data_IF_116630984637
#
_entry.id   IF_116630984637
#
_cell.length_a   1.000
_cell.length_b   1.000
_cell.length_c   1.000
_cell.angle_alpha   90.00
_cell.angle_beta   90.00
_cell.angle_gamma   90.00
#
_symmetry.space_group_name_H-M   'P 1'
#
loop_
_entity.id
_entity.type
_entity.pdbx_description
1 polymer ?
#
# COMPACT_ATOMS: atom_id res chain seq x y z
N UNK A 1 -17.99 -14.90 -14.39
CA UNK A 1 -18.39 -15.46 -13.61
C UNK A 1 -17.19 -16.32 -13.84
N UNK A 2 -16.50 -16.76 -12.12
CA UNK A 2 -15.65 -17.76 -12.01
C UNK A 2 -16.37 -18.87 -12.25
N UNK A 3 -15.58 -19.76 -12.97
CA UNK A 3 -16.04 -20.95 -12.92
C UNK A 3 -16.22 -21.92 -11.66
N UNK A 4 -17.09 -22.57 -11.17
CA UNK A 4 -17.46 -23.38 -10.05
C UNK A 4 -16.51 -24.56 -10.11
N UNK A 5 -15.60 -25.00 -9.85
CA UNK A 5 -14.75 -25.97 -9.64
C UNK A 5 -16.10 -27.18 -9.48
N UNK A 6 -16.28 -27.65 -10.71
CA UNK A 6 -17.08 -28.84 -10.76
C UNK A 6 -16.54 -30.24 -10.26
N UNK A 7 -17.04 -30.23 -8.69
CA UNK A 7 -16.58 -31.85 -8.43
C UNK A 7 -16.75 -32.64 -9.84
N UNK A 8 -15.96 -33.37 -10.22
CA UNK A 8 -16.38 -34.24 -11.43
C UNK A 8 -17.67 -34.85 -10.95
N UNK A 9 -18.51 -35.07 -11.21
CA UNK A 9 -19.28 -36.18 -11.13
C UNK A 9 -18.73 -37.42 -11.68
N UNK A 10 -18.16 -38.38 -10.77
CA UNK A 10 -17.10 -39.53 -10.96
C UNK A 10 -18.28 -40.30 -11.90
N UNK A 11 -17.63 -40.58 -13.22
CA UNK A 11 -18.46 -41.40 -14.02
C UNK A 11 -18.74 -42.67 -12.94
N UNK A 12 -20.10 -43.26 -13.06
CA UNK A 12 -20.25 -44.45 -12.07
C UNK A 12 -20.13 -46.01 -12.25
N UNK A 13 -18.69 -45.76 -12.41
CA UNK A 13 -17.75 -47.00 -12.76
C UNK A 13 -16.30 -47.00 -12.10
N UNK A 14 -15.87 -45.89 -11.52
CA UNK A 14 -14.76 -45.71 -11.07
C UNK A 14 -14.06 -47.20 -9.72
N UNK A 15 -14.41 -48.18 -9.98
CA UNK A 15 -14.09 -49.18 -9.31
C UNK A 15 -15.08 -50.38 -9.91
N UNK A 16 -14.19 -51.01 -11.06
CA UNK A 16 -14.66 -52.29 -11.63
C UNK A 16 -16.46 -52.31 -12.09
N UNK A 17 -17.27 -51.95 -12.47
CA UNK A 17 -18.54 -51.91 -12.78
C UNK A 17 -18.66 -52.35 -14.17
N UNK A 18 -17.78 -52.15 -15.05
CA UNK A 18 -18.50 -52.61 -16.38
C UNK A 18 -17.67 -53.59 -17.28
N UNK A 19 -16.38 -53.41 -16.99
CA UNK A 19 -15.73 -53.76 -18.14
C UNK A 19 -15.46 -55.13 -17.08
N UNK A 20 -15.68 -55.62 -15.79
CA UNK A 20 -15.95 -56.76 -15.24
C UNK A 20 -17.15 -57.42 -15.33
N UNK A 21 -18.19 -56.28 -15.36
CA UNK A 21 -19.64 -57.03 -15.92
C UNK A 21 -19.76 -57.88 -16.99
N UNK A 22 -18.95 -57.15 -18.07
CA UNK A 22 -18.90 -58.38 -19.04
C UNK A 22 -17.99 -59.43 -19.21
N UNK A 23 -17.18 -59.86 -18.70
CA UNK A 23 -16.32 -60.61 -17.96
C UNK A 23 -17.23 -61.96 -17.24
N UNK A 24 -18.24 -61.44 -16.30
CA UNK A 24 -19.03 -62.20 -15.56
C UNK A 24 -20.65 -62.44 -15.97
N UNK A 25 -21.16 -61.47 -16.79
CA UNK A 25 -22.27 -61.56 -17.12
C UNK A 25 -22.42 -62.88 -18.98
N UNK A 26 -23.11 -63.56 -18.86
CA UNK A 26 -23.45 -64.44 -19.89
C UNK A 26 -24.12 -63.68 -21.11
N UNK A 27 -23.52 -64.29 -22.54
CA UNK A 27 -24.87 -63.44 -23.40
C UNK A 27 -26.06 -63.22 -23.28
N UNK A 28 -26.56 -63.82 -22.90
CA UNK A 28 -28.12 -63.72 -22.81
C UNK A 28 -29.02 -63.09 -21.84
N UNK A 29 -27.95 -62.62 -20.69
CA UNK A 29 -27.80 -61.79 -19.34
C UNK A 29 -27.05 -60.10 -19.21
N UNK A 30 -26.39 -59.77 -19.91
CA UNK A 30 -25.55 -58.58 -20.41
C UNK A 30 -26.20 -57.35 -20.44
N UNK A 31 -27.13 -57.48 -21.37
CA UNK A 31 -28.23 -56.28 -21.55
C UNK A 31 -28.71 -56.22 -20.13
N UNK A 32 -29.28 -56.83 -19.21
CA UNK A 32 -29.94 -56.57 -17.94
C UNK A 32 -28.96 -56.29 -17.05
N UNK A 33 -27.85 -56.93 -17.15
CA UNK A 33 -27.03 -56.79 -16.51
C UNK A 33 -26.08 -55.33 -16.04
N UNK A 34 -25.98 -54.80 -17.39
CA UNK A 34 -25.70 -53.67 -17.60
C UNK A 34 -26.68 -52.38 -17.57
N UNK A 35 -28.31 -52.77 -17.81
CA UNK A 35 -29.66 -51.94 -17.80
C UNK A 35 -29.31 -51.66 -15.86
N UNK A 36 -29.21 -52.85 -15.38
CA UNK A 36 -29.08 -52.43 -13.54
C UNK A 36 -28.45 -51.85 -13.54
N UNK A 37 -26.59 -52.11 -13.73
CA UNK A 37 -25.79 -51.42 -13.59
C UNK A 37 -25.98 -49.84 -13.44
N UNK A 38 -26.56 -49.50 -14.90
CA UNK A 38 -26.78 -48.25 -15.02
C UNK A 38 -27.60 -47.34 -13.68
N UNK A 39 -28.68 -48.10 -13.53
CA UNK A 39 -30.07 -47.60 -12.51
C UNK A 39 -28.93 -47.31 -11.61
N UNK A 40 -28.32 -48.37 -11.06
CA UNK A 40 -28.01 -48.65 -9.62
C UNK A 40 -26.65 -47.03 -9.84
N UNK A 41 -25.87 -46.98 -10.49
CA UNK A 41 -25.02 -45.43 -11.07
C UNK A 41 -25.66 -44.41 -10.85
N UNK A 42 -26.69 -43.97 -11.82
CA UNK A 42 -27.98 -43.37 -11.37
C UNK A 42 -28.24 -42.87 -9.80
N UNK A 43 -28.81 -43.83 -9.11
CA UNK A 43 -29.34 -43.74 -8.30
C UNK A 43 -27.92 -43.07 -6.74
N UNK A 44 -27.07 -44.34 -7.73
CA UNK A 44 -25.29 -43.20 -6.87
C UNK A 44 -24.92 -41.90 -6.67
N UNK A 45 -25.40 -41.29 -8.14
CA UNK A 45 -25.13 -40.00 -8.72
C UNK A 45 -26.32 -39.27 -7.84
N UNK A 46 -27.43 -39.34 -7.67
CA UNK A 46 -28.18 -38.54 -6.78
C UNK A 46 -28.31 -38.78 -5.26
N UNK A 47 -28.19 -39.95 -4.73
CA UNK A 47 -26.91 -40.03 -3.77
C UNK A 47 -26.33 -38.90 -3.48
N UNK A 48 -25.27 -38.95 -4.42
CA UNK A 48 -23.74 -37.88 -3.73
C UNK A 48 -24.38 -36.79 -4.30
N UNK A 49 -25.37 -36.02 -5.22
CA UNK A 49 -25.96 -35.12 -5.10
C UNK A 49 -27.00 -34.52 -3.77
N UNK A 50 -27.15 -35.48 -3.24
CA UNK A 50 -28.49 -35.12 -2.21
C UNK A 50 -27.52 -34.55 -1.27
N UNK A 51 -26.28 -35.72 -0.78
CA UNK A 51 -25.14 -34.62 0.36
C UNK A 51 -24.52 -33.75 -0.01
N UNK A 52 -24.40 -33.58 -1.74
CA UNK A 52 -23.82 -32.42 -2.40
C UNK A 52 -24.96 -31.23 -1.40
N UNK A 53 -25.83 -31.41 -1.72
CA UNK A 53 -27.50 -30.39 -1.33
C UNK A 53 -27.33 -30.04 0.14
N UNK A 54 -26.86 -31.33 0.65
CA UNK A 54 -27.09 -31.37 2.08
C UNK A 54 -25.87 -30.12 2.97
N UNK A 55 -25.06 -30.29 2.35
CA UNK A 55 -23.04 -29.49 2.48
C UNK A 55 -24.30 -27.97 2.36
N UNK A 56 -24.07 -27.74 1.33
CA UNK A 56 -24.87 -26.50 0.82
C UNK A 56 -26.14 -25.61 1.81
N UNK A 57 -26.96 -26.60 2.26
CA UNK A 57 -27.74 -26.04 3.17
C UNK A 57 -27.28 -25.93 4.44
N UNK A 58 -26.58 -26.60 5.01
CA UNK A 58 -26.13 -26.40 6.00
C UNK A 58 -25.01 -25.40 6.42
N UNK A 59 -24.08 -24.81 5.40
CA UNK A 59 -23.24 -23.81 5.13
C UNK A 59 -24.23 -22.47 5.19
N UNK A 60 -24.96 -22.52 4.27
CA UNK A 60 -25.98 -21.39 3.73
C UNK A 60 -27.04 -21.02 5.90
N UNK A 61 -27.41 -22.03 6.29
CA UNK A 61 -28.02 -21.89 7.26
C UNK A 61 -27.39 -21.48 8.70
N UNK A 62 -25.78 -22.04 8.70
CA UNK A 62 -24.97 -21.40 9.73
C UNK A 62 -24.76 -19.91 9.23
N UNK A 63 -24.48 -19.59 8.19
CA UNK A 63 -24.46 -18.11 7.85
C UNK A 63 -25.40 -17.54 8.31
N UNK A 64 -27.07 -17.54 7.95
CA UNK A 64 -27.72 -16.86 7.96
C UNK A 64 -28.28 -17.25 9.84
N UNK A 65 -27.91 -17.94 10.46
CA UNK A 65 -27.81 -17.95 11.81
C UNK A 65 -27.15 -16.84 12.53
N UNK A 66 -25.68 -16.90 12.14
CA UNK A 66 -24.67 -15.97 12.45
C UNK A 66 -25.03 -14.30 12.03
N UNK A 67 -25.32 -14.35 11.08
CA UNK A 67 -25.90 -13.02 10.74
C UNK A 67 -26.89 -12.36 11.77
N UNK A 68 -28.20 -13.57 11.81
CA UNK A 68 -29.08 -13.31 12.66
C UNK A 68 -28.46 -12.65 14.38
N UNK A 69 -27.70 -13.84 14.74
CA UNK A 69 -27.28 -13.58 16.19
C UNK A 69 -26.73 -12.06 16.05
N UNK A 70 -25.82 -11.71 14.57
CA UNK A 70 -25.23 -10.15 14.83
C UNK A 70 -26.40 -9.09 14.95
N UNK A 71 -27.40 -9.66 13.82
CA UNK A 71 -28.36 -8.60 13.41
C UNK A 71 -29.23 -8.26 15.23
N UNK A 72 -29.96 -9.41 16.06
CA UNK A 72 -30.09 -9.65 17.23
C UNK A 72 -29.07 -9.10 18.30
N UNK A 73 -27.96 -9.06 17.93
CA UNK A 73 -26.77 -7.91 18.94
C UNK A 73 -27.33 -6.50 18.74
N UNK A 74 -27.22 -6.29 17.67
CA UNK A 74 -26.72 -4.67 17.38
C UNK A 74 -28.41 -4.61 17.31
N UNK A 75 -29.34 -5.30 17.35
CA UNK A 75 -31.08 -4.47 17.41
C UNK A 75 -30.99 -4.00 19.22
N UNK A 76 -30.69 -5.36 20.13
CA UNK A 76 -30.05 -5.13 21.42
C UNK A 76 -29.92 -3.35 22.11
N UNK A 77 -28.30 -3.24 20.84
CA UNK A 77 -27.44 -2.23 21.27
C UNK A 77 -28.37 -0.98 20.87
N UNK A 78 -29.11 -0.86 19.64
CA UNK A 78 -29.96 0.09 18.87
C UNK A 78 -31.08 0.62 19.96
N UNK A 79 -31.86 -0.52 21.09
CA UNK A 79 -32.64 0.12 22.21
C UNK A 79 -32.10 0.39 22.91
N UNK A 80 -31.34 -0.37 23.45
CA UNK A 80 -30.48 0.58 24.43
C UNK A 80 -29.98 1.95 24.43
N UNK A 81 -29.20 2.45 22.81
CA UNK A 81 -29.00 3.53 22.84
C UNK A 81 -30.02 4.64 23.26
N UNK A 82 -30.95 4.24 22.25
CA UNK A 82 -32.01 5.13 22.14
C UNK A 82 -32.97 5.35 23.52
N UNK A 83 -33.14 4.25 24.49
CA UNK A 83 -33.45 4.89 25.97
C UNK A 83 -32.08 5.53 26.58
N UNK A 84 -31.10 5.57 26.16
CA UNK A 84 -29.58 6.55 26.59
C UNK A 84 -30.52 7.89 26.24
N UNK A 85 -30.55 7.78 24.77
CA UNK A 85 -31.02 9.52 24.37
C UNK A 85 -32.40 9.84 24.78
N UNK A 86 -33.11 9.28 24.68
CA UNK A 86 -34.49 9.67 25.65
C UNK A 86 -33.91 10.43 26.77
N UNK A 87 -33.53 9.53 27.73
CA UNK A 87 -32.99 9.61 29.32
C UNK A 87 -31.92 10.87 29.27
N UNK A 88 -31.53 11.29 28.47
CA UNK A 88 -30.59 12.21 28.22
C UNK A 88 -31.64 13.51 27.35
N UNK A 89 -32.46 13.63 27.45
CA UNK A 89 -33.42 14.75 26.70
C UNK A 89 -32.73 15.50 25.55
N UNK A 90 -31.77 14.81 24.48
CA UNK A 90 -31.59 14.99 23.41
C UNK A 90 -30.34 16.05 23.53
N UNK A 91 -29.62 16.28 24.95
CA UNK A 91 -29.00 16.90 25.02
C UNK A 91 -27.40 15.88 24.60
N UNK A 92 -26.53 16.26 23.80
CA UNK A 92 -25.20 15.71 23.39
C UNK A 92 -24.43 15.91 24.31
N UNK A 93 -23.75 14.96 24.71
CA UNK A 93 -22.84 14.69 25.87
C UNK A 93 -21.23 15.68 25.26
N UNK A 94 -20.81 16.65 26.27
CA UNK A 94 -19.82 17.53 25.87
C UNK A 94 -18.61 16.56 25.91
N UNK A 95 -18.60 16.20 24.10
CA UNK A 95 -17.60 15.24 24.16
C UNK A 95 -16.04 15.99 23.87
N UNK A 96 -15.15 15.72 24.61
CA UNK A 96 -13.61 16.40 24.42
C UNK A 96 -13.20 16.62 22.93
N UNK A 97 -12.68 17.65 22.42
CA UNK A 97 -12.40 18.07 21.11
C UNK A 97 -11.60 16.78 20.50
N UNK A 98 -11.14 15.97 21.01
CA UNK A 98 -9.85 15.16 20.81
C UNK A 98 -10.50 14.02 20.75
N UNK A 99 -11.84 13.04 21.16
CA UNK A 99 -11.53 11.58 20.92
C UNK A 99 -11.32 10.91 19.68
N UNK A 100 -10.32 10.57 19.26
CA UNK A 100 -10.25 9.69 18.42
C UNK A 100 -11.03 8.98 18.58
N UNK A 101 -11.58 8.24 18.12
CA UNK A 101 -12.80 7.02 18.13
C UNK A 101 -11.81 6.20 16.83
N UNK A 102 -10.99 5.18 17.40
CA UNK A 102 -10.57 3.95 16.67
C UNK A 102 -11.37 3.35 16.05
N UNK A 103 -11.69 3.80 14.81
CA UNK A 103 -12.84 2.19 13.96
C UNK A 103 -11.95 1.28 14.12
N UNK A 104 -12.21 0.15 14.51
CA UNK A 104 -11.77 -1.23 14.70
C UNK A 104 -11.75 -1.73 13.41
N UNK A 105 -11.18 -1.35 12.48
CA UNK A 105 -10.89 -1.99 11.17
C UNK A 105 -10.05 -3.18 11.62
N UNK A 106 -11.01 -4.51 11.73
CA UNK A 106 -10.33 -5.62 11.54
C UNK A 106 -9.50 -5.46 10.92
N UNK A 107 -8.15 -5.65 10.52
CA UNK A 107 -7.35 -5.98 9.58
C UNK A 107 -7.92 -7.00 8.47
N UNK A 108 -7.63 -6.98 7.14
CA UNK A 108 -7.79 -7.42 6.03
C UNK A 108 -8.04 -9.08 6.85
N UNK A 109 -8.92 -10.00 6.62
CA UNK A 109 -8.61 -11.61 7.31
C UNK A 109 -7.56 -12.40 6.16
N UNK A 110 -6.77 -12.94 6.85
CA UNK A 110 -6.29 -14.10 5.30
C UNK A 110 -7.19 -14.74 5.15
N UNK A 111 -7.71 -15.16 3.76
CA UNK A 111 -8.87 -15.74 3.18
C UNK A 111 -8.74 -16.87 2.86
N UNK A 112 -7.11 -17.12 2.39
CA UNK A 112 -6.50 -18.55 1.84
C UNK A 112 -5.45 -18.82 2.88
N UNK A 113 -6.28 -19.06 3.92
CA UNK A 113 -5.03 -20.12 4.77
C UNK A 113 -5.88 -21.40 4.84
N UNK A 114 -4.72 -22.83 5.40
CA UNK A 114 -5.11 -24.02 5.39
C UNK A 114 -6.43 -24.24 6.35
N UNK A 115 -6.42 -23.00 7.64
CA UNK A 115 -7.90 -22.75 8.25
C UNK A 115 -8.88 -22.85 7.48
N UNK A 116 -8.83 -21.91 6.86
CA UNK A 116 -10.71 -21.30 6.52
C UNK A 116 -10.71 -22.48 5.15
N UNK A 117 -9.59 -23.44 5.01
CA UNK A 117 -10.10 -24.33 3.56
C UNK A 117 -11.64 -25.20 3.59
N UNK A 118 -12.30 -24.77 2.77
CA UNK A 118 -13.68 -25.70 2.72
C UNK A 118 -13.49 -27.05 2.91
N UNK A 119 -14.16 -28.11 4.05
CA UNK A 119 -13.83 -29.47 3.70
C UNK A 119 -13.94 -29.93 2.50
N UNK A 120 -14.48 -29.67 1.64
CA UNK A 120 -14.76 -30.35 0.13
C UNK A 120 -13.32 -30.21 -0.64
N UNK A 121 -12.67 -29.48 0.06
CA UNK A 121 -11.29 -28.80 -0.88
C UNK A 121 -10.47 -29.97 0.25
N UNK A 122 -10.26 -30.00 1.40
CA UNK A 122 -9.62 -30.86 1.88
C UNK A 122 -9.70 -32.39 2.09
N UNK A 123 -10.74 -33.10 1.87
CA UNK A 123 -11.27 -34.58 1.16
C UNK A 123 -10.28 -34.50 0.30
N UNK A 124 -10.39 -33.93 -1.29
CA UNK A 124 -9.66 -34.08 -2.14
C UNK A 124 -8.07 -33.85 -2.13
N UNK A 125 -7.57 -32.89 -1.32
CA UNK A 125 -6.22 -32.83 -1.10
C UNK A 125 -5.82 -34.08 -0.39
N UNK A 126 -6.61 -34.80 0.67
CA UNK A 126 -6.12 -35.80 1.15
C UNK A 126 -5.93 -37.23 0.37
N UNK A 127 -7.02 -37.09 -0.91
CA UNK A 127 -6.48 -38.31 -2.42
C UNK A 127 -5.28 -37.81 -2.83
N UNK A 128 -4.97 -36.57 -2.96
CA UNK A 128 -3.66 -36.20 -3.45
C UNK A 128 -2.09 -37.26 -3.04
N UNK A 129 -1.57 -36.93 -3.54
CA UNK A 129 -0.34 -37.68 -3.07
C UNK A 129 0.55 -36.67 -2.17
N UNK A 130 0.91 -37.22 -0.74
CA UNK A 130 1.81 -36.55 0.08
C UNK A 130 3.03 -36.03 -0.28
N UNK A 131 3.88 -34.67 0.20
CA UNK A 131 4.93 -34.30 -0.33
C UNK A 131 5.97 -35.52 0.09
N UNK A 132 7.24 -35.50 -0.40
CA UNK A 132 7.79 -36.74 -0.22
C UNK A 132 8.84 -36.15 1.31
N UNK A 133 8.70 -37.26 1.77
CA UNK A 133 9.30 -36.65 3.74
C UNK A 133 10.88 -36.62 2.88
N UNK A 134 11.37 -35.09 3.40
CA UNK A 134 12.82 -34.80 2.97
C UNK A 134 13.70 -34.71 4.14
N UNK A 135 12.81 -35.24 5.08
CA UNK A 135 13.20 -34.69 6.34
C UNK A 135 14.95 -35.61 6.68
N UNK A 136 14.72 -36.61 6.37
CA UNK A 136 16.47 -37.65 6.72
C UNK A 136 17.36 -37.09 5.57
N UNK A 137 17.18 -36.34 4.85
CA UNK A 137 18.07 -35.50 4.10
C UNK A 137 18.62 -34.13 4.87
N UNK A 138 17.69 -33.66 5.82
CA UNK A 138 18.41 -32.02 6.46
C UNK A 138 19.88 -32.55 6.86
N UNK A 139 20.23 -34.21 7.09
CA UNK A 139 21.70 -34.53 7.97
C UNK A 139 22.89 -34.33 7.25
N UNK A 140 22.08 -33.89 5.65
CA UNK A 140 23.06 -34.19 4.48
C UNK A 140 23.05 -32.91 3.79
N UNK A 141 22.36 -31.56 4.47
CA UNK A 141 22.51 -30.31 4.48
C UNK A 141 24.00 -29.55 4.26
N UNK A 142 24.65 -29.41 3.48
CA UNK A 142 25.77 -28.46 3.43
C UNK A 142 25.55 -27.11 4.05
N UNK A 143 26.13 -26.45 4.65
CA UNK A 143 26.72 -25.29 5.12
C UNK A 143 25.97 -24.27 4.28
N UNK A 144 25.63 -24.21 3.27
CA UNK A 144 25.75 -23.43 1.95
C UNK A 144 24.24 -23.05 1.95
N UNK A 145 22.93 -24.49 2.14
CA UNK A 145 22.02 -24.28 2.19
C UNK A 145 21.58 -23.74 3.80
N UNK A 146 21.07 -22.79 4.37
CA UNK A 146 20.53 -22.64 5.76
C UNK A 146 19.03 -22.82 5.92
N UNK A 147 18.25 -23.29 4.80
CA UNK A 147 17.11 -23.73 4.86
C UNK A 147 17.01 -25.49 5.14
N UNK A 148 16.00 -25.52 5.83
CA UNK A 148 15.72 -26.91 5.41
C UNK A 148 15.51 -27.79 4.07
N UNK A 149 15.76 -28.92 3.88
CA UNK A 149 15.74 -29.46 2.71
C UNK A 149 14.27 -29.23 1.78
N UNK A 150 13.60 -29.58 2.54
CA UNK A 150 11.38 -29.69 2.86
C UNK A 150 11.56 -28.39 1.88
N UNK A 151 12.08 -27.26 2.42
CA UNK A 151 11.95 -25.67 1.81
C UNK A 151 12.52 -25.49 0.29
N UNK A 152 13.51 -26.40 -0.03
CA UNK A 152 14.30 -26.61 -1.55
C UNK A 152 12.94 -26.52 -2.47
N UNK A 153 12.24 -28.20 -1.81
CA UNK A 153 11.13 -28.79 -3.33
C UNK A 153 9.73 -28.13 -2.83
N UNK A 154 9.38 -27.69 -1.69
CA UNK A 154 8.50 -26.73 -1.90
C UNK A 154 8.04 -25.55 -1.03
N UNK A 155 8.01 -24.40 -0.74
CA UNK A 155 8.05 -23.17 -0.04
C UNK A 155 6.59 -22.74 -0.32
N UNK A 156 5.74 -22.59 0.14
CA UNK A 156 4.46 -22.31 0.64
C UNK A 156 4.71 -20.35 0.87
N UNK A 157 5.71 -20.11 1.10
CA UNK A 157 5.93 -18.49 1.64
C UNK A 157 6.74 -17.64 0.33
N UNK A 158 7.05 -18.42 -0.47
CA UNK A 158 8.55 -18.03 -1.80
C UNK A 158 7.62 -17.22 -2.24
N UNK A 159 6.29 -16.39 -2.61
CA UNK A 159 5.56 -15.62 -3.54
C UNK A 159 5.86 -14.31 -2.24
N UNK A 160 5.27 -14.52 -1.19
CA UNK A 160 5.48 -13.38 -0.25
C UNK A 160 6.44 -12.92 0.66
N UNK A 161 7.54 -13.78 0.65
CA UNK A 161 9.19 -13.45 0.65
C UNK A 161 9.60 -12.56 -0.61
N UNK A 162 9.64 -13.28 -1.30
CA UNK A 162 10.23 -12.32 -2.53
C UNK A 162 8.89 -10.93 -3.18
N UNK A 163 7.74 -11.22 -3.26
CA UNK A 163 7.27 -9.78 -3.01
C UNK A 163 7.40 -8.86 -2.25
N UNK A 164 7.31 -9.19 -0.74
CA UNK A 164 8.11 -8.30 0.38
C UNK A 164 9.40 -7.90 0.18
N UNK A 165 10.13 -8.36 -0.50
CA UNK A 165 11.99 -8.04 -0.52
C UNK A 165 11.63 -7.09 -1.68
N UNK A 166 10.68 -7.42 -2.77
CA UNK A 166 10.47 -6.25 -3.78
C UNK A 166 9.88 -4.93 -3.29
N UNK A 167 8.93 -4.96 -2.24
CA UNK A 167 8.28 -3.85 -1.84
C UNK A 167 9.08 -3.20 -1.40
N UNK A 168 10.04 -3.74 -0.20
CA UNK A 168 11.31 -3.16 0.47
C UNK A 168 11.73 -2.62 -0.47
N UNK A 169 12.54 -2.72 -0.97
CA UNK A 169 13.22 -2.36 -2.06
C UNK A 169 12.67 -1.24 -3.10
N UNK A 170 11.69 -1.50 -3.39
CA UNK A 170 10.89 0.16 -4.23
C UNK A 170 10.47 1.02 -2.75
N UNK A 171 10.06 0.81 -1.79
CA UNK A 171 10.25 1.68 -0.67
C UNK A 171 11.48 2.40 -0.54
N UNK A 172 12.47 1.51 -0.07
CA UNK A 172 14.45 2.48 0.71
C UNK A 172 14.57 3.09 -1.13
N UNK A 173 13.84 2.60 -2.11
CA UNK A 173 14.19 3.56 -3.27
C UNK A 173 13.40 4.85 -3.57
N UNK A 174 12.21 4.95 -3.10
CA UNK A 174 11.43 6.49 -3.18
C UNK A 174 11.91 7.07 -1.87
N UNK A 175 12.31 6.54 -1.08
CA UNK A 175 12.66 7.43 0.32
C UNK A 175 14.99 7.96 0.03
N UNK A 176 15.37 6.89 -0.51
CA UNK A 176 16.52 7.52 -1.13
C UNK A 176 16.01 8.66 -2.35
N UNK A 177 15.38 8.28 -3.22
CA UNK A 177 14.83 9.49 -3.62
C UNK A 177 14.42 11.14 -3.11
N UNK A 178 13.38 10.81 -2.67
CA UNK A 178 13.09 11.68 -1.21
C UNK A 178 14.05 12.56 -0.71
N UNK A 179 14.56 11.77 0.00
CA UNK A 179 15.80 12.00 0.73
C UNK A 179 17.16 13.29 -0.02
N UNK A 180 17.53 12.38 -1.99
CA UNK A 180 18.17 12.98 -2.46
C UNK A 180 17.25 14.27 -2.59
N UNK A 181 16.08 14.48 -2.76
CA UNK A 181 15.33 15.47 -3.82
C UNK A 181 15.45 16.54 -2.25
N UNK A 182 15.01 16.37 -1.22
CA UNK A 182 15.20 17.28 0.15
C UNK A 182 16.62 17.45 0.19
N UNK A 183 17.63 16.85 -0.14
CA UNK A 183 18.75 17.59 -0.20
C UNK A 183 19.68 18.64 -1.26
N UNK A 184 18.80 18.51 -2.66
CA UNK A 184 19.61 18.72 -3.52
C UNK A 184 18.72 20.46 -3.49
N UNK A 185 17.49 20.13 -2.89
CA UNK A 185 16.67 21.82 -2.48
C UNK A 185 17.30 22.11 -1.37
N UNK A 186 18.07 21.80 -0.38
CA UNK A 186 18.70 22.31 0.74
C UNK A 186 19.99 23.43 -0.21
N UNK A 187 21.11 22.25 -0.37
CA UNK A 187 22.17 22.78 -1.30
C UNK A 187 21.68 23.70 -2.53
N UNK A 188 20.70 23.91 -2.85
CA UNK A 188 20.09 25.04 -4.26
C UNK A 188 19.91 26.35 -3.37
N UNK A 189 19.19 26.44 -1.81
CA UNK A 189 19.18 27.26 -1.49
C UNK A 189 20.44 27.82 -0.40
N UNK A 190 21.17 27.02 0.03
CA UNK A 190 22.86 27.27 0.28
C UNK A 190 23.67 28.31 -0.64
N UNK A 191 23.45 27.34 -2.39
CA UNK A 191 24.24 27.91 -3.72
C UNK A 191 23.93 29.39 -3.52
N UNK A 192 22.57 29.64 -3.04
CA UNK A 192 21.83 30.85 -3.68
C UNK A 192 21.98 31.93 -2.61
N UNK A 193 22.36 31.71 -1.37
CA UNK A 193 22.50 32.34 -0.40
C UNK A 193 23.79 33.01 -0.56
N UNK A 194 25.05 32.08 -0.87
CA UNK A 194 26.62 32.06 -0.64
C UNK A 194 26.96 33.19 -2.40
N UNK A 195 25.56 33.02 -3.33
CA UNK A 195 26.23 34.31 -3.98
C UNK A 195 25.31 35.28 -4.17
N UNK A 196 24.35 35.67 -3.36
CA UNK A 196 23.67 36.49 -2.73
C UNK A 196 25.03 37.10 -1.77
N UNK A 197 25.35 36.84 -0.70
CA UNK A 197 26.70 37.27 -0.05
C UNK A 197 27.86 37.50 -1.22
N UNK A 198 27.91 37.21 -1.87
CA UNK A 198 29.37 37.39 -2.60
C UNK A 198 28.91 38.84 -3.23
N UNK A 199 27.88 38.72 -4.10
CA UNK A 199 27.37 40.14 -4.50
C UNK A 199 27.07 40.86 -3.73
N UNK A 200 27.00 40.73 -2.30
CA UNK A 200 26.61 42.02 -1.73
C UNK A 200 28.57 42.43 -1.15
N UNK A 201 29.30 41.35 -0.54
CA UNK A 201 30.73 42.14 -0.92
C UNK A 201 31.34 42.60 -1.76
N UNK A 202 30.77 42.00 -3.24
CA UNK A 202 31.16 42.67 -4.39
C UNK A 202 30.57 44.46 -4.45
N UNK A 203 29.18 44.26 -4.02
CA UNK A 203 28.98 45.66 -3.84
C UNK A 203 29.74 46.10 -2.89
N UNK A 204 30.00 46.21 -1.57
CA UNK A 204 30.92 47.04 -0.94
C UNK A 204 31.97 47.11 -1.03
N UNK A 205 32.60 46.08 -1.92
CA UNK A 205 34.25 46.72 -2.10
C UNK A 205 34.25 47.67 -3.19
N UNK A 206 33.15 47.55 -4.54
CA UNK A 206 33.01 48.61 -5.20
C UNK A 206 32.61 49.58 -5.18
N UNK A 207 31.73 49.91 -3.57
CA UNK A 207 31.53 50.81 -3.02
C UNK A 207 32.57 51.87 -2.58
N UNK A 208 33.13 51.23 -1.50
CA UNK A 208 34.42 51.45 -0.69
C UNK A 208 35.57 51.91 -1.90
N UNK A 209 35.78 51.19 -2.96
CA UNK A 209 36.85 51.59 -4.30
C UNK A 209 36.20 52.96 -4.77
N UNK A 210 34.77 53.07 -5.44
CA UNK A 210 34.19 54.45 -5.53
C UNK A 210 34.42 55.72 -4.48
N UNK A 211 34.20 54.99 -3.65
CA UNK A 211 34.52 56.44 -2.06
C UNK A 211 36.38 56.72 -2.52
N UNK A 212 37.27 55.36 -2.33
CA UNK A 212 38.40 55.96 -2.28
C UNK A 212 38.47 56.75 -3.36
N UNK A 213 38.39 56.50 -4.74
CA UNK A 213 38.23 57.24 -6.19
C UNK A 213 37.78 58.88 -6.53
N UNK A 214 36.50 58.77 -5.48
CA UNK A 214 36.07 60.47 -5.00
C UNK A 214 36.75 61.08 -4.17
N UNK A 215 37.15 60.56 -3.52
CA UNK A 215 38.25 60.97 -2.06
C UNK A 215 39.74 61.55 -3.04
N UNK A 216 40.17 60.53 -4.23
CA UNK A 216 41.27 61.29 -5.33
C UNK A 216 41.05 61.89 -6.07
N UNK A 217 39.93 61.83 -6.34
CA UNK A 217 39.69 62.98 -7.90
C UNK A 217 39.12 64.42 -6.80
N UNK A 218 38.40 64.78 -5.80
CA UNK A 218 38.42 65.14 -4.75
C UNK A 218 39.95 66.36 -4.50
N UNK A 219 40.49 65.68 -3.97
CA UNK A 219 42.22 65.93 -3.64
C UNK A 219 42.95 66.21 -4.80
N UNK A 220 42.31 65.68 -6.38
CA UNK A 220 43.09 66.16 -7.01
C UNK A 220 42.63 67.29 -8.04
N UNK A 221 41.08 67.75 -7.49
CA UNK A 221 40.66 69.05 -7.84
C UNK A 221 41.09 70.01 -6.92
N UNK A 222 41.93 69.63 -5.66
CA UNK A 222 42.12 70.65 -4.75
C UNK A 222 43.82 71.17 -5.24
N UNK A 223 44.34 69.78 -6.06
CA UNK A 223 45.88 70.80 -6.34
C UNK A 223 45.60 70.94 -7.54
N UNK A 224 44.50 71.91 -8.32
CA UNK A 224 44.36 72.81 -9.17
C UNK A 224 43.48 73.69 -9.13
N UNK A 225 44.25 74.84 -8.22
CA UNK A 225 44.18 76.17 -8.21
C UNK A 225 44.84 77.31 -9.24
N UNK A 226 44.16 77.48 -9.73
CA UNK A 226 44.74 78.15 -10.99
C UNK A 226 44.14 78.40 -12.36
N UNK A 227 43.27 79.07 -12.82
CA UNK A 227 43.00 80.41 -13.28
C UNK A 227 41.57 80.23 -13.61
N UNK A 228 40.65 81.42 -12.80
CA UNK A 228 39.02 81.84 -13.37
C UNK A 228 39.74 82.46 -14.86
N UNK A 229 38.75 82.27 -15.64
CA UNK A 229 38.58 83.12 -16.53
C UNK A 229 38.42 82.72 -18.02
N UNK A 230 36.99 82.13 -18.41
CA UNK A 230 36.64 82.66 -19.82
C UNK A 230 35.26 82.05 -20.37
N UNK A 231 34.18 83.25 -20.14
CA UNK A 231 33.03 83.43 -20.30
C UNK A 231 32.34 82.69 -21.87
N UNK A 232 30.95 82.88 -21.66
CA UNK A 232 29.87 83.04 -22.86
C UNK A 232 29.96 82.42 -24.43
N UNK A 233 28.99 81.37 -24.47
CA UNK A 233 27.61 81.28 -25.21
C UNK A 233 28.19 79.90 -26.24
N UNK A 234 27.37 79.46 -26.59
CA UNK A 234 26.03 79.34 -27.39
C UNK A 234 24.78 78.28 -27.13
N UNK A 235 23.80 78.65 -27.60
CA UNK A 235 22.17 77.72 -27.61
C UNK A 235 22.20 76.73 -28.26
N UNK A 236 21.48 75.58 -28.25
CA UNK A 236 20.79 74.97 -29.22
C UNK A 236 21.50 73.48 -29.23
N UNK A 237 20.95 72.19 -29.29
CA UNK A 237 19.44 71.78 -29.99
C UNK A 237 19.19 70.50 -29.43
N UNK A 238 17.60 70.74 -29.19
CA UNK A 238 16.50 69.50 -29.46
C UNK A 238 16.30 68.55 -27.93
N UNK A 239 15.43 68.24 -27.17
CA UNK A 239 14.43 66.87 -26.97
C UNK A 239 14.10 66.19 -28.16
N UNK A 240 14.28 65.45 -28.17
CA UNK A 240 12.51 64.64 -28.79
C UNK A 240 11.84 63.68 -27.60
N UNK A 241 10.81 63.79 -27.95
CA UNK A 241 9.80 63.30 -27.14
C UNK A 241 9.84 61.60 -27.02
N UNK A 242 8.99 61.23 -25.49
CA UNK A 242 7.79 60.48 -25.68
C UNK A 242 7.79 59.74 -26.73
N UNK A 243 7.77 57.81 -26.62
CA UNK A 243 6.80 57.12 -27.50
C UNK A 243 6.91 55.72 -26.33
N UNK A 244 5.36 55.04 -26.25
CA UNK A 244 4.88 54.25 -25.79
C UNK A 244 5.85 52.51 -25.26
N UNK A 245 5.44 52.07 -24.39
CA UNK A 245 4.78 51.49 -24.31
C UNK A 245 4.63 50.00 -24.39
N UNK A 246 4.75 49.32 -23.45
CA UNK A 246 5.14 47.67 -23.66
C UNK A 246 5.05 47.20 -22.00
N UNK A 247 3.66 46.87 -21.24
CA UNK A 247 3.36 46.46 -20.83
C UNK A 247 3.65 44.83 -20.66
N UNK A 248 4.58 44.31 -19.69
CA UNK A 248 4.63 42.51 -19.78
C UNK A 248 3.92 42.48 -18.37
N UNK A 249 2.53 41.82 -18.24
CA UNK A 249 1.63 41.66 -17.48
C UNK A 249 2.68 40.17 -17.13
N UNK A 250 3.40 40.08 -16.16
CA UNK A 250 3.73 38.74 -15.44
C UNK A 250 2.56 38.34 -14.68
N UNK A 251 1.76 37.39 -14.68
CA UNK A 251 0.96 37.17 -13.83
C UNK A 251 1.43 35.75 -13.08
N UNK A 252 1.39 36.62 -11.74
CA UNK A 252 1.82 35.65 -10.45
C UNK A 252 0.55 34.71 -10.17
N UNK A 253 1.23 33.06 -10.45
CA UNK A 253 0.48 32.29 -10.05
C UNK A 253 1.09 31.89 -8.38
N UNK A 254 0.49 32.99 -7.49
CA UNK A 254 0.40 32.02 -6.10
C UNK A 254 0.07 31.05 -6.14
N UNK A 255 0.79 30.11 -6.01
CA UNK A 255 0.28 28.51 -5.79
C UNK A 255 0.78 28.56 -4.06
N UNK A 256 0.02 28.15 -3.32
CA UNK A 256 -0.04 28.02 -2.01
C UNK A 256 0.66 26.54 -1.57
N UNK A 257 1.73 26.50 -1.24
CA UNK A 257 2.16 25.25 -0.68
C UNK A 257 2.32 25.21 0.87
N UNK A 258 1.13 24.75 1.46
CA UNK A 258 0.85 23.96 2.69
C UNK A 258 2.59 23.16 3.07
N UNK A 259 2.50 23.76 4.38
CA UNK A 259 3.90 22.88 4.67
C UNK A 259 3.62 21.76 5.43
N UNK A 260 3.93 20.99 5.11
CA UNK A 260 3.79 19.72 6.18
C UNK A 260 4.68 19.69 7.11
N UNK A 261 4.07 19.59 8.24
CA UNK A 261 4.51 19.41 9.52
C UNK A 261 5.71 18.32 9.98
N UNK A 262 6.42 18.62 10.72
CA UNK A 262 7.71 17.75 11.12
C UNK A 262 7.10 17.09 12.03
N UNK A 263 6.94 16.16 12.09
CA UNK A 263 6.95 14.50 13.11
C UNK A 263 8.04 14.45 13.58
N UNK A 264 8.32 14.43 14.74
CA UNK A 264 9.54 13.87 15.40
C UNK A 264 8.90 12.66 15.69
N UNK A 265 9.36 11.46 15.50
CA UNK A 265 9.23 10.20 16.01
C UNK A 265 10.14 10.12 17.39
N UNK A 266 10.04 10.81 18.55
CA UNK A 266 10.85 10.15 19.60
C UNK A 266 10.55 8.92 19.77
N UNK A 267 11.65 7.89 19.53
CA UNK A 267 11.05 6.28 20.06
C UNK A 267 10.87 6.42 21.95
N UNK A 268 10.31 5.57 21.66
CA UNK A 268 10.19 4.94 23.60
C UNK A 268 9.95 3.41 23.43
N UNK A 269 11.34 2.79 23.61
CA UNK A 269 11.42 1.33 23.93
C UNK A 269 10.76 0.96 25.65
N UNK A 270 10.03 -0.26 24.96
CA UNK A 270 8.98 -0.86 26.62
C UNK A 270 9.68 -2.56 26.63
N UNK A 271 10.37 -2.74 27.16
CA UNK A 271 10.76 -4.28 28.20
C UNK A 271 9.88 -4.91 28.43
N UNK A 272 9.78 -5.92 28.42
CA UNK A 272 8.58 -7.03 29.36
C UNK A 272 8.67 -7.46 30.48
N UNK A 273 7.49 -7.80 31.20
CA UNK A 273 7.63 -9.01 32.08
C UNK A 273 6.32 -8.47 33.06
N UNK A 274 5.48 -9.32 33.57
CA UNK A 274 4.93 -9.96 34.62
C UNK A 274 4.01 -10.83 34.56
N UNK A 275 3.95 -12.18 34.63
CA UNK A 275 3.05 -13.00 35.16
C UNK A 275 2.73 -12.70 36.68
N UNK A 276 1.39 -13.13 37.24
CA UNK A 276 1.70 -14.05 38.42
C UNK A 276 0.64 -14.81 37.88
N UNK A 277 0.90 -16.50 38.91
CA UNK A 277 0.52 -16.99 39.63
C UNK A 277 -0.80 -17.50 40.15
#
# INVERSE_FOLDING_TARGET
>A
AMPVPGRPIQPAHDGEGVADLYKSSTPQTVLADVAQAEMCGVIQQIGVLARYAADVFEGLTAEAAATNARIAADATRVTALVHVLEAAGGIAPDVPEHVVLERADAGLPEFFTPRNRPPAVEEVLELCHPVPSLAALDDFATAACPAPVARLFSNPQFFFETWAAEEARKLAALEAEATARKNARRARRKAMKQKEQSLATKRDTSRSSMQVQRVRDWRGSISNVDIIGAAKQRLSTKRPASAAGAGLVRMGSRVLRSRPGSVDVGGSSRPQSAAPS
#
